data_IF_591938063261
#
_entry.id   IF_591938063261
#
_cell.length_a   1.000
_cell.length_b   1.000
_cell.length_c   1.000
_cell.angle_alpha   90.00
_cell.angle_beta   90.00
_cell.angle_gamma   90.00
#
_symmetry.space_group_name_H-M   'P 1'
#
loop_
_entity.id
_entity.type
_entity.pdbx_description
1 polymer ?
#
# COMPACT_ATOMS: atom_id res chain seq x y z
N UNK A 1 -8.01 12.80 11.36
CA UNK A 1 -8.35 11.36 12.12
C UNK A 1 -9.22 10.79 11.03
N UNK A 2 -8.87 10.21 9.92
CA UNK A 2 -10.09 10.03 8.60
C UNK A 2 -10.87 8.81 9.76
N UNK A 3 -11.04 8.80 10.69
CA UNK A 3 -12.16 7.82 10.91
C UNK A 3 -13.37 8.76 11.37
N UNK A 4 -12.91 10.23 12.32
CA UNK A 4 -13.75 10.98 12.90
C UNK A 4 -14.82 11.88 11.27
N UNK A 5 -14.66 11.52 9.95
CA UNK A 5 -15.04 12.47 9.11
C UNK A 5 -16.12 11.56 8.52
N UNK A 6 -15.79 9.88 8.67
CA UNK A 6 -16.49 9.10 7.89
C UNK A 6 -18.14 8.91 8.90
N UNK A 7 -17.73 9.95 9.86
CA UNK A 7 -19.00 9.89 10.87
C UNK A 7 -19.51 10.54 10.93
N UNK A 8 -19.47 11.92 10.79
CA UNK A 8 -19.98 13.58 10.49
C UNK A 8 -20.34 13.28 8.87
N UNK A 9 -21.66 12.66 8.98
CA UNK A 9 -22.41 12.87 7.51
C UNK A 9 -22.95 14.33 7.43
N UNK A 10 -21.59 15.07 6.63
CA UNK A 10 -21.47 16.05 6.28
C UNK A 10 -22.00 16.38 4.65
N UNK A 11 -23.43 16.33 4.11
CA UNK A 11 -24.14 16.24 2.84
C UNK A 11 -23.75 16.91 1.82
N UNK A 12 -22.38 16.53 1.84
CA UNK A 12 -21.39 17.16 0.60
C UNK A 12 -20.67 15.86 0.07
N UNK A 13 -20.82 15.01 -0.82
CA UNK A 13 -19.56 14.19 -1.68
C UNK A 13 -18.47 14.50 -1.19
N UNK A 14 -18.47 13.41 -0.45
CA UNK A 14 -16.83 13.18 0.22
C UNK A 14 -16.56 11.86 -1.53
N UNK A 15 -15.95 12.65 -2.20
CA UNK A 15 -15.29 12.30 -3.41
C UNK A 15 -14.49 10.98 -3.12
N UNK A 16 -15.34 9.61 -2.55
CA UNK A 16 -14.09 8.17 -2.26
C UNK A 16 -13.42 7.84 -3.82
N UNK A 17 -13.50 8.86 -4.39
CA UNK A 17 -12.72 9.22 -5.84
C UNK A 17 -11.36 9.32 -6.10
N UNK A 18 -11.03 9.67 -4.60
CA UNK A 18 -9.56 9.90 -4.53
C UNK A 18 -8.95 8.80 -3.55
N UNK A 19 -9.06 7.53 -4.00
CA UNK A 19 -8.06 6.67 -3.40
C UNK A 19 -6.64 6.71 -3.65
N UNK A 20 -5.14 6.71 -2.15
CA UNK A 20 -4.04 6.59 -2.18
C UNK A 20 -3.23 6.48 -3.94
N UNK A 21 -4.45 5.84 -4.52
CA UNK A 21 -3.73 5.69 -5.98
C UNK A 21 -5.03 6.14 -6.78
N UNK A 22 -4.88 6.61 -7.77
CA UNK A 22 -5.43 7.18 -8.64
C UNK A 22 -5.86 6.76 -9.93
N UNK A 23 -6.02 5.22 -9.56
CA UNK A 23 -7.05 4.34 -10.48
C UNK A 23 -8.00 4.55 -10.56
N UNK A 24 -8.72 3.96 -11.81
CA UNK A 24 -10.00 3.96 -12.47
C UNK A 24 -10.43 2.38 -12.39
N UNK A 25 -10.90 2.83 -10.79
CA UNK A 25 -11.90 1.36 -10.69
C UNK A 25 -12.99 1.00 -11.56
N UNK A 26 -13.34 -0.06 -12.00
CA UNK A 26 -14.37 -0.19 -13.09
C UNK A 26 -15.73 -0.55 -12.03
N UNK A 27 -15.77 -0.16 -10.99
CA UNK A 27 -17.16 -0.23 -9.92
C UNK A 27 -16.80 1.09 -9.31
N UNK A 28 -18.42 1.12 -8.57
CA UNK A 28 -18.49 2.37 -7.77
C UNK A 28 -18.56 2.42 -6.38
N UNK A 29 -17.76 2.64 -5.50
CA UNK A 29 -17.31 2.34 -4.21
C UNK A 29 -18.46 3.14 -3.44
N UNK A 30 -19.55 2.21 -3.50
CA UNK A 30 -21.14 2.91 -2.88
C UNK A 30 -21.15 2.76 -1.74
N UNK A 31 -20.14 2.23 -0.94
CA UNK A 31 -19.72 2.24 0.49
C UNK A 31 -18.83 2.00 1.17
N UNK A 32 -18.73 2.68 2.30
CA UNK A 32 -17.41 2.66 3.17
C UNK A 32 -16.39 1.31 3.47
N UNK A 33 -17.24 0.24 3.49
CA UNK A 33 -16.81 -1.26 3.57
C UNK A 33 -15.71 -1.56 2.17
N UNK A 34 -16.34 -1.35 0.91
CA UNK A 34 -16.03 -1.72 -0.06
C UNK A 34 -14.41 -0.41 -0.37
N UNK A 35 -14.57 0.65 0.31
CA UNK A 35 -13.24 1.25 0.56
C UNK A 35 -12.10 1.32 1.16
N UNK A 36 -12.61 1.11 2.66
CA UNK A 36 -11.59 0.01 3.63
C UNK A 36 -10.87 -1.05 2.75
N UNK A 37 -11.49 -2.32 1.98
CA UNK A 37 -11.37 -3.41 1.38
C UNK A 37 -10.62 -2.96 0.53
N UNK A 38 -10.68 -1.92 -0.36
CA UNK A 38 -9.63 -1.40 -1.72
C UNK A 38 -7.93 -1.07 -1.31
N UNK A 39 -8.11 0.05 0.00
CA UNK A 39 -6.95 0.64 0.45
C UNK A 39 -5.83 -0.66 1.58
N UNK A 40 -6.88 -1.07 1.71
CA UNK A 40 -6.42 -2.16 2.67
C UNK A 40 -6.11 -3.40 1.58
N UNK A 41 -6.36 -3.40 0.58
CA UNK A 41 -5.38 -4.33 -0.24
C UNK A 41 -4.38 -3.65 -1.07
N UNK A 42 -4.49 -2.50 -1.56
CA UNK A 42 -3.24 -1.38 -2.30
C UNK A 42 -2.41 -1.38 -0.93
N UNK A 43 -2.37 -1.01 0.46
CA UNK A 43 -1.44 -0.81 1.41
C UNK A 43 -0.94 -2.05 1.73
N UNK A 44 -1.45 -3.53 1.60
CA UNK A 44 -1.07 -4.76 1.52
C UNK A 44 0.16 -4.88 0.40
N UNK A 45 -0.15 -4.34 -1.05
CA UNK A 45 0.51 -4.55 -2.42
C UNK A 45 1.87 -3.74 -2.01
N UNK A 46 1.88 -2.52 -1.54
CA UNK A 46 2.57 -1.73 -1.37
C UNK A 46 3.71 -2.16 -0.74
N UNK A 47 3.49 -2.47 0.87
CA UNK A 47 4.03 -3.16 1.62
C UNK A 47 4.78 -4.71 1.30
N UNK A 48 4.06 -5.40 0.30
CA UNK A 48 5.07 -6.59 0.21
C UNK A 48 6.01 -6.28 -0.91
N UNK A 49 5.84 -4.97 -2.15
CA UNK A 49 6.82 -4.82 -2.74
C UNK A 49 7.85 -4.30 -2.02
N UNK A 50 7.66 -3.62 -1.29
CA UNK A 50 8.74 -3.04 -0.37
C UNK A 50 9.59 -4.07 0.70
N UNK A 51 9.11 -4.69 0.99
CA UNK A 51 9.44 -5.92 1.80
C UNK A 51 10.22 -7.24 1.01
N UNK A 52 9.78 -7.07 -0.52
CA UNK A 52 10.50 -7.84 -1.46
C UNK A 52 11.80 -7.11 -2.18
N UNK A 53 11.57 -5.78 -2.30
CA UNK A 53 12.64 -5.19 -2.69
C UNK A 53 13.93 -5.04 -1.65
N UNK A 54 13.34 -4.84 -0.46
CA UNK A 54 14.51 -4.62 0.95
C UNK A 54 14.92 -6.13 0.87
N UNK A 55 14.37 -7.14 0.62
CA UNK A 55 15.16 -8.82 0.98
C UNK A 55 16.16 -8.61 -0.08
N UNK A 56 15.61 -8.32 -1.33
CA UNK A 56 16.65 -8.87 -2.52
C UNK A 56 17.57 -7.90 -2.18
N UNK A 57 17.74 -6.81 -1.90
CA UNK A 57 19.07 -6.08 -1.40
C UNK A 57 19.85 -6.53 -0.05
N UNK A 58 19.13 -6.83 0.48
CA UNK A 58 19.62 -7.92 1.60
C UNK A 58 20.50 -8.90 1.62
N UNK A 59 19.68 -9.80 0.57
CA UNK A 59 20.65 -11.16 -0.30
C UNK A 59 21.70 -10.71 -1.15
N UNK A 60 21.73 -9.73 -1.66
CA UNK A 60 22.95 -9.25 -2.45
C UNK A 60 24.43 -8.82 -1.22
N UNK A 61 23.76 -8.15 -0.59
CA UNK A 61 24.85 -7.70 0.43
C UNK A 61 25.46 -8.85 1.23
N UNK A 62 24.50 -9.41 1.66
CA UNK A 62 25.02 -10.99 1.99
C UNK A 62 25.97 -11.73 1.50
N UNK A 63 25.30 -12.00 0.09
CA UNK A 63 26.42 -12.81 -0.85
C UNK A 63 27.56 -11.55 -1.27
N UNK A 64 27.84 -10.65 -1.50
CA UNK A 64 28.98 -9.52 -1.49
C UNK A 64 29.76 -9.78 -0.08
N UNK A 65 29.09 -9.64 1.23
CA UNK A 65 30.63 -9.88 2.17
C UNK A 65 30.75 -11.15 2.39
N UNK A 66 30.12 -12.24 1.85
CA UNK A 66 30.41 -13.50 2.13
C UNK A 66 31.86 -14.01 0.96
N UNK A 67 31.42 -13.76 -0.61
CA UNK A 67 32.40 -13.40 -1.42
C UNK A 67 33.45 -12.46 -1.33
N UNK A 68 33.03 -11.47 -0.45
CA UNK A 68 34.54 -10.73 0.23
C UNK A 68 35.30 -11.43 0.99
N UNK A 69 35.09 -12.25 1.84
CA UNK A 69 35.57 -12.98 3.00
C UNK A 69 36.33 -13.94 2.30
N UNK A 70 35.46 -14.90 1.72
CA UNK A 70 36.52 -15.65 1.13
C UNK A 70 37.48 -15.47 -0.26
N UNK A 71 37.62 -14.54 -0.94
CA UNK A 71 38.38 -13.74 -1.86
C UNK A 71 39.68 -13.17 -1.06
N UNK A 72 39.42 -12.89 0.32
CA UNK A 72 40.71 -12.41 1.14
C UNK A 72 41.41 -13.57 1.69
#
# INVERSE_FOLDING_TARGET
SLILQAITNENGTYDFSQTAYPAMYPFTLDSVGKYLACITVELLLFVSVAAWWTASDMVFLQLSTHLSVQYK
#
